data_IF_559261840807
#
_entry.id   IF_559261840807
#
_cell.length_a   1.000
_cell.length_b   1.000
_cell.length_c   1.000
_cell.angle_alpha   90.00
_cell.angle_beta   90.00
_cell.angle_gamma   90.00
#
_symmetry.space_group_name_H-M   'P 1'
#
loop_
_entity.id
_entity.type
_entity.pdbx_description
1 polymer ?
#
# COMPACT_ATOMS: atom_id res chain seq x y z
N UNK A 1 -2.71 22.81 -2.27
CA UNK A 1 -1.76 24.44 -1.93
C UNK A 1 -2.61 24.65 -0.56
N UNK A 2 -1.57 25.03 0.06
CA UNK A 2 -2.35 25.70 1.16
C UNK A 2 -1.93 26.99 1.33
N UNK A 3 -2.35 27.90 2.36
CA UNK A 3 -2.20 28.75 2.78
C UNK A 3 -2.38 29.25 4.38
N UNK A 4 -1.57 29.52 5.11
CA UNK A 4 -1.33 29.70 6.73
C UNK A 4 -0.11 30.81 7.01
N UNK A 5 -0.50 31.50 7.86
CA UNK A 5 0.36 32.25 8.58
C UNK A 5 1.31 31.52 9.51
N UNK A 6 2.59 31.57 9.25
CA UNK A 6 4.33 31.23 9.88
C UNK A 6 4.35 32.20 10.12
N UNK A 7 5.99 31.57 10.18
CA UNK A 7 7.34 32.13 10.56
C UNK A 7 8.17 32.38 9.20
N UNK A 8 9.15 33.21 8.56
CA UNK A 8 9.69 32.91 7.79
C UNK A 8 10.67 32.62 8.47
N UNK A 9 12.30 32.29 7.76
CA UNK A 9 13.49 32.07 7.88
C UNK A 9 14.34 33.57 8.74
N UNK A 10 13.76 34.28 8.31
CA UNK A 10 13.94 35.78 9.16
C UNK A 10 13.43 36.06 10.51
N UNK A 11 12.81 35.28 10.98
CA UNK A 11 11.97 35.29 12.48
C UNK A 11 10.46 36.14 12.17
N UNK A 12 10.34 36.56 10.98
CA UNK A 12 9.10 37.53 10.30
C UNK A 12 7.47 36.69 10.39
N UNK A 13 6.66 37.21 10.72
CA UNK A 13 5.33 36.54 10.45
C UNK A 13 5.29 36.79 8.87
N UNK A 14 4.73 35.97 8.23
CA UNK A 14 4.38 36.12 7.09
C UNK A 14 3.40 34.86 6.59
N UNK A 15 2.60 34.71 5.47
CA UNK A 15 1.79 34.33 4.31
C UNK A 15 2.91 33.04 3.80
N UNK A 16 2.48 32.04 4.35
CA UNK A 16 3.16 30.92 4.13
C UNK A 16 2.26 30.50 2.65
N UNK A 17 2.73 30.15 1.55
CA UNK A 17 1.73 29.08 0.54
C UNK A 17 2.63 27.92 0.31
N UNK A 18 2.41 26.51 0.53
CA UNK A 18 2.41 25.96 -0.21
C UNK A 18 2.44 25.69 -1.34
N UNK A 19 3.14 24.69 -2.55
CA UNK A 19 3.05 24.70 -3.75
C UNK A 19 2.00 22.48 -3.55
N UNK A 20 1.87 22.39 -2.66
CA UNK A 20 1.25 21.24 -2.56
C UNK A 20 2.12 19.79 -3.00
N UNK A 21 1.17 18.35 -2.85
CA UNK A 21 1.89 17.64 -3.76
C UNK A 21 0.88 16.84 -4.58
N UNK A 22 1.68 17.02 -6.15
CA UNK A 22 0.61 16.52 -6.69
C UNK A 22 0.34 14.93 -6.93
N UNK A 23 1.51 14.05 -6.89
CA UNK A 23 2.06 12.94 -6.79
C UNK A 23 0.96 12.07 -5.60
N UNK A 24 0.47 12.70 -4.91
CA UNK A 24 -0.75 11.67 -3.76
C UNK A 24 -1.35 10.65 -4.16
N UNK A 25 -1.05 9.79 -3.30
CA UNK A 25 -2.09 8.44 -3.75
C UNK A 25 -2.95 8.30 -2.18
N UNK A 26 -3.93 7.91 -2.09
CA UNK A 26 -4.81 6.84 -0.90
C UNK A 26 -4.38 5.28 -0.76
N UNK A 27 -3.70 4.85 0.39
CA UNK A 27 -3.99 3.58 1.20
C UNK A 27 -5.12 3.10 1.74
N UNK A 28 -5.45 1.90 0.96
CA UNK A 28 -6.42 1.19 1.39
C UNK A 28 -5.72 0.24 2.47
N UNK A 29 -5.93 0.32 3.83
CA UNK A 29 -5.11 -0.72 4.53
C UNK A 29 -6.23 -1.72 5.31
N UNK A 30 -7.34 -1.42 5.18
CA UNK A 30 -8.76 -2.18 6.05
C UNK A 30 -8.89 -1.24 7.18
N UNK A 31 -10.17 -1.48 7.58
CA UNK A 31 -10.16 -0.83 9.05
C UNK A 31 -11.12 -1.74 10.44
N UNK A 32 -12.32 -1.77 10.10
CA UNK A 32 -13.37 -2.97 11.59
C UNK A 32 -13.19 -4.17 10.14
N UNK A 33 -13.47 -3.60 9.00
CA UNK A 33 -13.71 -4.71 7.75
C UNK A 33 -12.52 -4.43 6.71
N UNK A 34 -12.01 -5.57 5.93
CA UNK A 34 -11.11 -5.06 5.40
C UNK A 34 -11.99 -4.25 3.99
N UNK A 35 -10.71 -3.83 3.34
CA UNK A 35 -11.48 -2.86 2.13
C UNK A 35 -10.64 -3.12 1.15
N UNK A 36 -10.07 -4.25 0.36
CA UNK A 36 -9.49 -4.38 -1.31
C UNK A 36 -10.10 -4.76 -1.96
N UNK A 37 -11.28 -4.85 -1.72
CA UNK A 37 -12.50 -5.63 -2.93
C UNK A 37 -12.52 -4.45 -4.06
N UNK A 38 -12.72 -5.22 -5.28
CA UNK A 38 -13.49 -4.21 -6.23
C UNK A 38 -14.89 -3.24 -5.59
N UNK A 39 -14.95 -3.58 -4.90
CA UNK A 39 -16.87 -2.27 -3.89
C UNK A 39 -15.90 -1.37 -3.55
N UNK A 40 -15.10 -1.48 -2.93
CA UNK A 40 -14.28 -0.29 -2.14
C UNK A 40 -13.72 -0.10 -2.78
N UNK A 41 -12.71 -0.30 -3.44
CA UNK A 41 -11.67 0.23 -4.37
C UNK A 41 -12.54 1.33 -5.29
N UNK A 42 -13.78 0.92 -6.22
CA UNK A 42 -14.48 1.74 -6.76
C UNK A 42 -15.69 2.86 -5.99
N UNK A 43 -15.68 2.61 -4.80
CA UNK A 43 -15.81 3.47 -3.62
C UNK A 43 -14.78 4.63 -3.39
N UNK A 44 -13.79 3.97 -3.20
CA UNK A 44 -12.47 4.81 -3.38
C UNK A 44 -12.32 6.39 -4.41
N UNK A 45 -12.40 5.16 -5.65
CA UNK A 45 -12.17 6.10 -6.86
C UNK A 45 -13.17 6.78 -6.95
N UNK A 46 -14.49 7.06 -6.91
CA UNK A 46 -16.02 7.54 -6.60
C UNK A 46 -15.64 9.10 -5.86
N UNK A 47 -15.04 8.73 -4.74
CA UNK A 47 -14.59 9.76 -3.34
C UNK A 47 -13.43 10.28 -4.05
N UNK A 48 -12.58 10.15 -4.84
CA UNK A 48 -11.70 11.41 -5.48
C UNK A 48 -12.07 11.86 -6.21
N UNK A 49 -12.54 11.03 -7.45
CA UNK A 49 -13.27 11.56 -8.59
C UNK A 49 -14.10 13.14 -8.15
N UNK A 50 -14.82 13.22 -7.18
CA UNK A 50 -15.73 14.23 -6.74
C UNK A 50 -14.92 15.02 -6.33
N UNK A 51 -13.76 15.18 -5.88
CA UNK A 51 -12.23 16.49 -5.67
C UNK A 51 -11.71 16.19 -6.59
N UNK A 52 -12.29 16.03 -8.11
CA UNK A 52 -11.36 16.33 -8.95
C UNK A 52 -9.78 15.73 -8.97
N UNK A 53 -9.56 14.59 -8.16
CA UNK A 53 -8.39 13.70 -8.07
C UNK A 53 -8.21 12.91 -9.03
N UNK A 54 -7.05 12.82 -9.62
CA UNK A 54 -6.79 11.59 -10.50
C UNK A 54 -6.93 10.14 -9.37
N UNK A 55 -6.97 9.02 -9.46
CA UNK A 55 -7.33 7.81 -8.54
C UNK A 55 -6.07 7.63 -8.92
N UNK A 56 -4.96 7.32 -7.93
CA UNK A 56 -4.08 6.70 -7.36
C UNK A 56 -3.98 5.81 -6.08
N UNK A 57 -4.04 4.39 -6.05
CA UNK A 57 -4.81 3.23 -4.60
C UNK A 57 -3.86 2.63 -4.77
N UNK A 58 -3.26 2.42 -3.70
CA UNK A 58 -2.28 1.14 -3.32
C UNK A 58 -2.89 0.21 -2.39
N UNK A 59 -3.08 -0.66 -2.22
CA UNK A 59 -3.67 -1.90 -0.95
C UNK A 59 -2.34 -2.12 -0.77
N UNK A 60 -3.41 -2.16 0.66
CA UNK A 60 -2.01 -2.70 1.82
C UNK A 60 -2.75 -4.23 1.83
N UNK A 61 -1.94 -5.19 1.73
CA UNK A 61 -2.46 -6.54 1.58
C UNK A 61 -1.80 -6.67 3.33
N UNK A 62 -1.38 -6.22 3.89
CA UNK A 62 -1.70 -6.73 5.35
C UNK A 62 -2.86 -6.34 6.12
N UNK A 63 -2.43 -5.68 7.49
CA UNK A 63 -3.07 -4.95 8.49
C UNK A 63 -4.90 -5.41 8.67
N UNK A 64 -5.52 -4.77 8.54
CA UNK A 64 -7.36 -5.00 8.59
C UNK A 64 -7.55 -5.34 6.92
N UNK A 65 -6.85 -5.57 6.14
CA UNK A 65 -6.96 -6.31 4.76
C UNK A 65 -7.00 -7.67 4.97
N UNK A 66 -5.74 -8.32 5.88
CA UNK A 66 -5.53 -9.54 6.17
C UNK A 66 -5.98 -9.82 7.40
N UNK A 67 -6.94 -9.10 8.12
CA UNK A 67 -7.47 -9.18 9.33
C UNK A 67 -6.10 -9.43 10.64
N UNK A 68 -4.64 -9.17 10.31
CA UNK A 68 -3.73 -8.87 10.79
C UNK A 68 -2.80 -10.63 10.74
N UNK A 69 -3.48 -11.30 10.04
CA UNK A 69 -2.70 -12.82 9.30
C UNK A 69 -1.96 -12.59 8.24
N UNK A 70 -0.93 -12.65 8.47
CA UNK A 70 0.54 -12.45 7.36
C UNK A 70 0.06 -13.30 6.37
N UNK A 71 -0.43 -14.73 6.61
CA UNK A 71 -0.79 -15.70 5.45
C UNK A 71 -1.90 -15.46 4.78
N UNK A 72 -2.10 -14.80 4.88
CA UNK A 72 -3.71 -13.69 4.06
C UNK A 72 -3.15 -13.34 3.33
N UNK A 73 -1.87 -12.57 3.55
CA UNK A 73 -1.41 -11.49 2.57
C UNK A 73 -1.30 -12.12 0.91
N UNK A 74 -1.04 -13.01 0.43
CA UNK A 74 -1.13 -13.76 -0.40
C UNK A 74 -2.51 -13.50 -1.23
N UNK A 75 -3.25 -13.68 -0.83
CA UNK A 75 -4.77 -14.35 -1.09
C UNK A 75 -5.38 -12.56 -1.52
N UNK A 76 -5.17 -11.90 -0.66
CA UNK A 76 -5.63 -10.34 -0.60
C UNK A 76 -4.47 -9.84 -2.19
N UNK A 77 -3.36 -9.92 -2.26
CA UNK A 77 -2.86 -9.71 -3.44
C UNK A 77 -3.10 -10.45 -4.68
N UNK A 78 -3.79 -11.58 -4.81
CA UNK A 78 -4.42 -12.28 -5.92
C UNK A 78 -5.37 -11.86 -6.24
N UNK A 79 -6.40 -11.60 -5.01
CA UNK A 79 -7.68 -10.59 -5.60
C UNK A 79 -7.63 -9.11 -6.17
N UNK A 80 -6.15 -8.44 -5.96
CA UNK A 80 -6.05 -7.09 -6.49
C UNK A 80 -5.45 -7.25 -7.83
N UNK A 81 -4.14 -8.04 -8.21
CA UNK A 81 -4.11 -8.96 -9.49
C UNK A 81 -5.25 -9.02 -10.59
N UNK A 82 -5.92 -10.13 -10.01
CA UNK A 82 -7.22 -9.75 -10.70
C UNK A 82 -8.43 -9.03 -10.88
N UNK A 83 -8.10 -7.69 -10.14
CA UNK A 83 -9.28 -6.64 -10.08
C UNK A 83 -8.28 -5.80 -11.92
N UNK A 84 -6.72 -6.14 -11.38
CA UNK A 84 -6.07 -5.42 -12.46
C UNK A 84 -6.15 -5.65 -13.86
N UNK A 85 -6.38 -7.09 -13.75
CA UNK A 85 -6.43 -7.82 -15.17
C UNK A 85 -7.69 -7.73 -15.72
N UNK A 86 -8.64 -7.42 -14.90
CA UNK A 86 -10.21 -6.91 -14.97
C UNK A 86 -10.04 -5.52 -16.14
N UNK A 87 -9.01 -4.51 -15.86
CA UNK A 87 -9.22 -3.58 -16.41
C UNK A 87 -9.19 -2.11 -15.26
N UNK A 88 -9.28 -2.89 -13.93
CA UNK A 88 -8.64 -1.38 -13.05
C UNK A 88 -7.63 -0.55 -13.22
N UNK A 89 -7.95 0.26 -13.40
CA UNK A 89 -6.57 1.28 -13.79
C UNK A 89 -6.12 2.12 -12.65
N UNK A 90 -6.84 2.15 -11.09
CA UNK A 90 -6.37 3.38 -10.59
C UNK A 90 -5.47 2.43 -9.11
N UNK A 91 -5.56 1.12 -9.23
CA UNK A 91 -4.56 0.46 -8.59
C UNK A 91 -3.24 0.83 -9.13
N UNK A 92 -2.36 1.24 -8.22
CA UNK A 92 -1.13 1.72 -8.39
C UNK A 92 0.17 0.56 -7.78
N UNK A 93 -0.27 0.06 -7.00
CA UNK A 93 1.04 -0.20 -6.16
C UNK A 93 0.36 -1.09 -5.12
N UNK A 94 0.76 -2.13 -4.76
CA UNK A 94 0.35 -2.48 -3.17
C UNK A 94 1.49 -2.58 -1.99
N UNK A 95 1.24 -3.15 -0.96
CA UNK A 95 2.05 -2.92 0.52
C UNK A 95 2.15 -4.36 0.78
N UNK A 96 3.23 -5.03 1.25
CA UNK A 96 3.42 -6.20 1.66
C UNK A 96 4.54 -6.03 3.15
N UNK A 97 3.87 -7.05 4.00
CA UNK A 97 4.63 -6.79 5.38
C UNK A 97 5.44 -8.01 5.17
N UNK A 98 6.95 -8.24 4.91
CA UNK A 98 7.58 -9.26 4.71
C UNK A 98 9.14 -8.74 5.23
N UNK A 99 9.92 -9.83 5.77
CA UNK A 99 10.91 -9.99 6.29
C UNK A 99 12.15 -11.45 5.31
N UNK A 100 13.12 -11.57 6.27
CA UNK A 100 13.43 -12.77 6.21
C UNK A 100 12.88 -14.09 6.49
N UNK A 101 12.60 -14.16 7.67
CA UNK A 101 11.74 -15.62 7.97
C UNK A 101 10.32 -14.62 8.32
N UNK A 102 9.42 -15.58 8.47
CA UNK A 102 8.30 -15.70 8.74
C UNK A 102 7.41 -15.38 10.19
N UNK A 103 6.42 -14.81 10.41
CA UNK A 103 5.92 -14.33 11.84
C UNK A 103 6.22 -13.04 12.24
N UNK A 104 6.62 -12.92 13.52
CA UNK A 104 6.84 -11.86 14.18
C UNK A 104 7.34 -12.48 15.81
N UNK A 105 8.00 -11.66 16.55
CA UNK A 105 8.33 -12.21 17.86
C UNK A 105 8.41 -11.34 18.83
N UNK A 106 8.30 -11.40 20.10
CA UNK A 106 8.47 -9.68 21.14
C UNK A 106 9.51 -9.49 21.07
N UNK A 107 9.65 -7.73 20.96
CA UNK A 107 10.60 -6.85 20.89
C UNK A 107 11.18 -6.38 22.45
N UNK A 108 10.78 -7.26 23.49
CA UNK A 108 10.74 -7.34 24.75
C UNK A 108 12.09 -8.42 25.55
N UNK A 109 12.14 -9.91 24.19
CA UNK A 109 12.95 -10.18 24.19
C UNK A 109 14.54 -9.55 24.78
N UNK A 110 15.42 -10.24 25.64
CA UNK A 110 16.65 -9.79 25.29
C UNK A 110 17.35 -9.92 24.36
N UNK A 111 18.84 -9.27 23.76
CA UNK A 111 18.49 -9.44 21.93
C UNK A 111 19.62 -10.60 22.23
N UNK A 112 19.94 -11.25 22.99
CA UNK A 112 20.78 -12.45 22.64
C UNK A 112 19.51 -13.90 22.52
N UNK A 113 18.69 -13.16 22.83
CA UNK A 113 17.23 -14.53 22.11
C UNK A 113 16.56 -14.27 21.29
N UNK A 114 16.62 -12.83 20.81
CA UNK A 114 16.38 -12.61 19.45
C UNK A 114 16.08 -13.15 18.25
N UNK A 115 15.21 -14.00 17.50
CA UNK A 115 15.75 -14.54 16.64
C UNK A 115 16.09 -13.63 15.04
N UNK A 116 17.46 -13.54 14.12
CA UNK A 116 17.66 -12.64 13.23
C UNK A 116 16.64 -13.04 12.01
N UNK A 117 16.38 -12.13 11.78
CA UNK A 117 15.26 -12.38 10.38
C UNK A 117 13.85 -12.32 10.57
N UNK A 118 13.46 -12.38 12.26
CA UNK A 118 12.17 -12.82 12.42
C UNK A 118 11.62 -11.44 12.88
N UNK A 119 10.72 -10.64 12.67
CA UNK A 119 10.11 -9.27 12.87
C UNK A 119 9.40 -8.98 13.94
N UNK A 120 9.96 -7.76 15.22
CA UNK A 120 9.91 -7.50 16.13
C UNK A 120 8.81 -6.58 16.37
N UNK A 121 7.81 -6.19 15.46
CA UNK A 121 6.48 -6.02 14.91
C UNK A 121 5.34 -6.22 14.33
N UNK A 122 5.11 -5.95 13.65
CA UNK A 122 3.89 -6.86 12.92
C UNK A 122 4.81 -8.05 12.41
N UNK A 123 3.79 -9.23 12.11
CA UNK A 123 3.84 -10.47 11.67
C UNK A 123 4.11 -10.20 9.88
N UNK A 124 4.99 -11.24 9.60
CA UNK A 124 5.75 -10.82 7.90
C UNK A 124 5.59 -12.44 7.79
N UNK A 125 5.26 -11.94 5.97
CA UNK A 125 5.50 -13.61 4.98
C UNK A 125 7.37 -13.65 5.07
N UNK A 126 7.93 -14.68 4.62
CA UNK A 126 9.15 -14.74 4.33
C UNK A 126 9.83 -14.38 3.26
N UNK A 127 11.00 -14.15 3.34
CA UNK A 127 11.45 -13.94 1.43
C UNK A 127 11.20 -14.65 0.28
N UNK A 128 11.18 -16.21 0.80
CA UNK A 128 10.89 -16.84 -0.39
C UNK A 128 9.04 -16.85 -0.77
N UNK A 129 8.07 -16.75 0.42
CA UNK A 129 6.54 -16.00 -0.14
C UNK A 129 6.65 -15.22 -0.90
N UNK A 130 7.31 -13.96 -0.63
CA UNK A 130 7.71 -12.91 -1.22
C UNK A 130 7.86 -12.60 -2.45
N UNK A 131 9.41 -13.31 -2.87
CA UNK A 131 9.68 -13.41 -4.21
C UNK A 131 8.87 -14.43 -5.17
N UNK A 132 8.02 -15.46 -4.85
CA UNK A 132 7.13 -16.24 -5.38
C UNK A 132 5.86 -15.57 -5.73
N UNK A 133 5.60 -14.50 -4.23
CA UNK A 133 4.29 -13.77 -4.95
C UNK A 133 4.38 -12.59 -6.08
N UNK A 134 5.67 -11.73 -6.00
CA UNK A 134 6.31 -11.25 -7.19
C UNK A 134 6.15 -11.60 -8.35
N UNK A 135 6.82 -12.88 -8.65
CA UNK A 135 7.35 -13.81 -9.71
C UNK A 135 5.43 -14.08 -10.55
N UNK A 136 4.79 -14.70 -9.54
CA UNK A 136 3.57 -14.49 -10.12
C UNK A 136 2.48 -13.42 -10.74
N UNK A 137 3.31 -12.06 -9.89
CA UNK A 137 2.34 -10.50 -10.62
C UNK A 137 2.70 -10.38 -11.64
N UNK A 138 4.45 -10.66 -11.68
CA UNK A 138 5.03 -10.51 -12.82
C UNK A 138 4.57 -11.25 -14.29
N UNK A 139 4.23 -12.28 -13.97
CA UNK A 139 3.41 -13.62 -15.14
C UNK A 139 2.42 -12.59 -15.35
N UNK A 140 1.70 -12.31 -14.21
CA UNK A 140 0.02 -12.57 -14.24
C UNK A 140 -0.36 -10.54 -15.20
N UNK A 141 0.65 -10.15 -14.34
CA UNK A 141 0.10 -8.50 -15.01
C UNK A 141 0.68 -7.84 -15.93
N UNK A 142 2.21 -8.62 -16.20
CA UNK A 142 3.16 -8.40 -17.63
C UNK A 142 2.46 -7.52 -18.64
N UNK A 143 1.60 -8.25 -19.44
CA UNK A 143 0.64 -7.79 -20.68
C UNK A 143 -0.01 -6.69 -19.94
N UNK A 144 -0.87 -6.52 -18.96
CA UNK A 144 -1.50 -5.79 -18.79
C UNK A 144 -1.15 -4.36 -18.43
N UNK A 145 -0.10 -4.59 -18.14
CA UNK A 145 0.63 -2.68 -17.46
C UNK A 145 1.59 -2.64 -18.23
N UNK A 146 2.47 -3.69 -19.19
CA UNK A 146 2.22 -2.66 -20.77
C UNK A 146 1.78 -2.33 -21.55
N UNK A 147 0.59 -2.48 -21.15
CA UNK A 147 -0.63 -2.20 -22.26
C UNK A 147 -1.62 -0.82 -21.77
N UNK A 148 -1.50 -0.59 -20.10
CA UNK A 148 -1.31 0.68 -19.92
C UNK A 148 -0.33 1.97 -20.44
N UNK A 149 1.54 1.33 -19.97
CA UNK A 149 2.03 2.32 -20.60
C UNK A 149 2.02 2.83 -22.05
N UNK A 150 1.80 1.67 -22.77
CA UNK A 150 1.75 1.99 -24.67
C UNK A 150 0.35 2.99 -24.98
N UNK A 151 -0.57 3.45 -24.11
CA UNK A 151 -1.96 3.92 -23.83
C UNK A 151 -1.89 5.44 -23.10
N UNK A 152 -0.46 5.69 -22.71
CA UNK A 152 -0.67 6.57 -21.28
C UNK A 152 -0.25 7.87 -22.52
#
# INVERSE_FOLDING_TARGET
SHRFMGINRQGQVALIKTSGNPDGHVILRGGEQPNYDSVNVALCEQALDKQGLEPGIVIDCSHGNSNKDYKRQPLVADNVFNQICEGNKSIIGIMLESHLKEGNQSADLPAEELEYGVSVTDACINLEATATLIQEADTKLNTVLLDRISNS
#
